data_IF_550909936493
#
_entry.id   IF_550909936493
#
_cell.length_a   1.000
_cell.length_b   1.000
_cell.length_c   1.000
_cell.angle_alpha   90.00
_cell.angle_beta   90.00
_cell.angle_gamma   90.00
#
_symmetry.space_group_name_H-M   'P 1'
#
loop_
_entity.id
_entity.type
_entity.pdbx_description
1 polymer ?
#
# COMPACT_ATOMS: atom_id res chain seq x y z
N UNK A 1 22.48 15.91 15.12
CA UNK A 1 21.85 15.48 13.64
C UNK A 1 20.17 15.38 14.04
N UNK A 2 19.26 15.88 13.67
CA UNK A 2 17.89 15.17 13.54
C UNK A 2 18.16 14.27 12.79
N UNK A 3 18.14 13.16 12.46
CA UNK A 3 17.47 12.07 11.65
C UNK A 3 16.13 12.01 11.03
N UNK A 4 15.73 12.59 10.06
CA UNK A 4 14.43 12.52 9.10
C UNK A 4 13.61 10.80 9.42
N UNK A 5 12.95 10.61 10.08
CA UNK A 5 12.81 9.40 10.34
C UNK A 5 11.81 9.01 9.04
N UNK A 6 12.06 7.22 8.86
CA UNK A 6 10.65 7.09 7.51
C UNK A 6 9.51 7.62 7.73
N UNK A 7 8.70 7.08 8.63
CA UNK A 7 7.45 8.16 8.62
C UNK A 7 7.31 9.31 8.21
N UNK A 8 7.96 10.00 8.76
CA UNK A 8 7.84 11.37 8.04
C UNK A 8 8.08 11.47 6.84
N UNK A 9 8.66 10.89 6.35
CA UNK A 9 8.91 11.19 4.39
C UNK A 9 7.32 10.58 4.16
N UNK A 10 7.02 9.24 4.69
CA UNK A 10 5.58 8.88 3.92
C UNK A 10 4.97 9.51 4.09
N UNK A 11 4.67 10.37 5.22
CA UNK A 11 3.70 11.17 6.05
C UNK A 11 3.90 12.40 4.90
N UNK A 12 4.57 13.14 4.45
CA UNK A 12 5.03 13.90 3.49
C UNK A 12 4.54 13.69 2.03
N UNK A 13 4.66 12.53 1.93
CA UNK A 13 4.46 11.73 0.15
C UNK A 13 2.95 11.77 0.31
N UNK A 14 2.72 11.26 1.48
CA UNK A 14 0.94 11.12 1.47
C UNK A 14 0.20 12.56 1.31
N UNK A 15 1.01 13.26 2.34
CA UNK A 15 0.04 14.64 2.04
C UNK A 15 0.27 15.45 0.43
N UNK A 16 1.35 15.13 0.12
CA UNK A 16 2.05 15.95 -1.21
C UNK A 16 0.71 15.19 -2.14
N UNK A 17 0.91 13.57 -2.55
CA UNK A 17 0.11 13.35 -3.43
C UNK A 17 -1.54 13.50 -2.97
N UNK A 18 -2.00 13.55 -1.91
CA UNK A 18 -3.51 14.18 -1.60
C UNK A 18 -3.58 15.65 -1.96
N UNK A 19 -2.35 16.15 -2.41
CA UNK A 19 -2.78 17.57 -3.00
C UNK A 19 -3.02 17.56 -4.38
N UNK A 20 -2.18 16.30 -5.12
CA UNK A 20 -2.44 16.21 -6.42
C UNK A 20 -3.88 15.28 -7.04
N UNK A 21 -4.18 14.27 -5.93
CA UNK A 21 -5.48 13.56 -6.30
C UNK A 21 -6.09 12.61 -4.85
N UNK A 22 -7.26 13.51 -3.98
CA UNK A 22 -7.63 13.48 -3.19
C UNK A 22 -7.87 11.96 -2.58
N UNK A 23 -8.89 11.29 -3.91
CA UNK A 23 -9.59 10.44 -3.86
C UNK A 23 -8.82 9.25 -3.59
N UNK A 24 -7.83 8.71 -4.52
CA UNK A 24 -7.31 8.12 -4.11
C UNK A 24 -6.50 7.43 -2.85
N UNK A 25 -5.85 8.72 -2.43
CA UNK A 25 -5.34 9.03 -1.08
C UNK A 25 -6.85 9.08 -0.15
N UNK A 26 -7.57 9.16 0.15
CA UNK A 26 -8.89 8.60 1.19
C UNK A 26 -9.45 7.55 0.96
N UNK A 27 -9.24 6.90 -0.45
CA UNK A 27 -9.29 5.59 -0.29
C UNK A 27 -8.05 4.82 0.48
N UNK A 28 -7.02 4.89 0.04
CA UNK A 28 -6.07 4.05 1.25
C UNK A 28 -5.88 4.37 2.37
N UNK A 29 -6.76 5.56 3.01
CA UNK A 29 -6.47 6.05 4.29
C UNK A 29 -7.64 5.07 4.71
N UNK A 30 -8.96 4.87 4.29
CA UNK A 30 -9.80 4.21 4.32
C UNK A 30 -9.22 2.83 4.63
N UNK A 31 -8.88 2.40 3.69
CA UNK A 31 -8.00 0.73 3.64
C UNK A 31 -7.49 0.32 4.59
N UNK A 32 -6.33 1.68 4.83
CA UNK A 32 -5.44 1.23 6.39
C UNK A 32 -5.93 1.69 7.58
N UNK A 33 -7.15 1.71 7.89
CA UNK A 33 -7.83 1.60 8.86
C UNK A 33 -8.81 0.58 9.22
N UNK A 34 -9.23 -0.18 8.19
CA UNK A 34 -9.40 -1.57 8.36
C UNK A 34 -8.66 -2.29 8.12
N UNK A 35 -7.38 -2.27 7.34
CA UNK A 35 -6.38 -2.77 8.20
C UNK A 35 -5.83 -2.81 9.19
N UNK A 36 -5.09 -2.09 10.10
CA UNK A 36 -5.07 -1.69 11.43
C UNK A 36 -6.29 -2.81 11.99
N UNK A 37 -7.57 -2.62 11.92
CA UNK A 37 -8.64 -3.04 13.08
C UNK A 37 -8.27 -4.65 13.02
N UNK A 38 -8.25 -4.68 11.39
CA UNK A 38 -8.10 -6.47 11.28
C UNK A 38 -7.16 -7.05 11.95
N UNK A 39 -5.42 -6.64 11.80
CA UNK A 39 -4.62 -6.98 12.00
C UNK A 39 -4.44 -6.92 13.76
N UNK A 40 -4.66 -5.62 14.66
CA UNK A 40 -4.75 -5.94 15.80
C UNK A 40 -5.27 -6.45 16.58
N UNK A 41 -6.45 -6.74 15.92
CA UNK A 41 -7.53 -7.73 16.86
C UNK A 41 -6.99 -9.35 16.70
N UNK A 42 -6.15 -9.53 15.44
CA UNK A 42 -5.41 -11.18 14.86
C UNK A 42 -4.33 -11.40 16.27
N UNK A 43 -4.07 -10.09 16.82
CA UNK A 43 -2.88 -10.14 17.72
C UNK A 43 -1.33 -10.23 17.23
N UNK A 44 -1.26 -10.60 16.11
CA UNK A 44 -0.23 -11.75 15.46
C UNK A 44 1.14 -10.64 15.36
N UNK A 45 0.74 -9.22 15.19
CA UNK A 45 1.93 -8.39 15.11
C UNK A 45 2.11 -7.26 16.37
N UNK A 46 3.34 -6.72 16.39
CA UNK A 46 3.68 -5.77 17.86
C UNK A 46 3.36 -4.33 16.94
N UNK A 47 3.16 -3.45 17.75
CA UNK A 47 2.86 -2.22 17.51
C UNK A 47 3.38 -1.10 15.89
N UNK A 48 4.86 -1.27 16.37
CA UNK A 48 5.68 -1.27 15.08
C UNK A 48 5.88 -1.30 13.77
N UNK A 49 5.59 -2.91 14.22
CA UNK A 49 5.03 -3.65 12.67
C UNK A 49 3.18 -3.41 12.37
N UNK A 50 2.97 -2.91 13.30
CA UNK A 50 1.38 -2.28 12.25
C UNK A 50 1.12 -0.96 12.01
N UNK A 51 2.22 -0.22 12.55
CA UNK A 51 2.70 0.97 12.35
C UNK A 51 2.99 0.93 10.47
N UNK A 52 3.81 0.07 10.28
CA UNK A 52 4.70 0.14 8.92
C UNK A 52 3.56 -0.78 8.13
N UNK A 53 2.92 -1.36 8.25
CA UNK A 53 1.41 -2.07 7.39
C UNK A 53 0.53 -1.34 7.31
N UNK A 54 -0.08 -0.42 8.27
CA UNK A 54 -0.73 0.98 7.74
C UNK A 54 -0.12 1.81 6.70
N UNK A 55 1.21 1.92 6.86
CA UNK A 55 1.95 3.00 5.50
C UNK A 55 1.11 2.38 4.56
N UNK A 56 2.05 1.44 4.61
CA UNK A 56 2.01 -0.07 3.40
C UNK A 56 0.33 0.04 2.83
N UNK A 57 -0.49 -0.02 3.47
CA UNK A 57 -1.90 -0.11 3.14
C UNK A 57 -2.83 1.16 2.83
N UNK A 58 -2.02 2.30 2.80
CA UNK A 58 -1.95 3.68 2.70
C UNK A 58 -1.94 4.27 1.60
N UNK A 59 -0.71 3.57 0.81
CA UNK A 59 -0.03 3.67 -0.31
C UNK A 59 0.30 3.05 -1.13
N UNK A 60 -0.99 1.65 -0.91
CA UNK A 60 -0.49 0.38 -1.90
C UNK A 60 -1.59 0.79 -3.54
N UNK A 61 -2.11 1.98 -3.64
CA UNK A 61 -2.20 2.12 -5.21
C UNK A 61 -1.19 3.45 -5.64
N UNK A 62 -0.30 3.58 -5.07
CA UNK A 62 1.05 4.18 -5.42
C UNK A 62 1.74 3.90 -7.02
N UNK A 63 1.36 2.88 -6.94
CA UNK A 63 1.77 2.27 -8.51
C UNK A 63 0.99 3.10 -9.58
N UNK A 64 -0.23 3.28 -9.35
CA UNK A 64 -1.45 3.83 -10.51
C UNK A 64 -1.14 5.21 -10.91
N UNK A 65 -0.24 5.90 -9.94
CA UNK A 65 -0.05 7.48 -10.42
C UNK A 65 1.46 7.06 -11.56
N UNK A 66 2.04 6.10 -11.30
CA UNK A 66 3.12 5.29 -12.60
C UNK A 66 2.31 4.98 -14.20
N UNK A 67 1.60 4.71 -13.77
CA UNK A 67 0.13 4.06 -15.63
C UNK A 67 -0.38 4.88 -15.93
N UNK A 68 -0.95 6.22 -15.51
CA UNK A 68 -1.69 6.92 -16.22
C UNK A 68 -1.75 8.22 -15.65
N UNK A 69 -0.65 9.28 -15.56
CA UNK A 69 -0.77 10.32 -14.42
C UNK A 69 -1.89 11.22 -14.89
N UNK A 70 -2.66 10.95 -15.84
CA UNK A 70 -4.37 12.35 -15.93
C UNK A 70 -5.53 11.64 -15.81
N UNK A 71 -5.46 10.39 -15.71
CA UNK A 71 -6.88 9.30 -15.41
C UNK A 71 -7.11 8.85 -13.91
N UNK A 72 -5.99 9.00 -13.36
CA UNK A 72 -6.64 8.92 -12.07
C UNK A 72 -7.50 9.02 -11.32
N UNK A 73 -8.35 9.77 -11.73
CA UNK A 73 -9.90 10.14 -11.07
C UNK A 73 -11.21 9.16 -11.13
N UNK A 74 -10.55 8.09 -11.85
CA UNK A 74 -11.52 7.05 -11.81
C UNK A 74 -10.35 5.90 -11.24
N UNK A 75 -10.07 5.45 -10.67
CA UNK A 75 -9.50 4.43 -10.30
C UNK A 75 -10.31 3.38 -9.98
N UNK A 76 -11.47 3.35 -9.70
CA UNK A 76 -12.43 1.88 -9.55
C UNK A 76 -12.53 1.44 -10.90
N UNK A 77 -12.74 2.59 -11.83
CA UNK A 77 -12.68 1.81 -13.76
C UNK A 77 -11.14 1.59 -14.10
N UNK A 78 -9.60 1.94 -13.36
CA UNK A 78 -8.59 1.90 -13.78
C UNK A 78 -8.84 0.32 -12.88
N UNK A 79 -9.03 -0.03 -12.26
CA UNK A 79 -8.49 -1.23 -11.53
C UNK A 79 -9.45 -2.66 -12.15
N UNK A 80 -10.39 -2.61 -12.44
CA UNK A 80 -11.50 -3.10 -13.29
C UNK A 80 -10.76 -3.29 -14.73
N UNK A 81 -9.68 -2.61 -15.01
CA UNK A 81 -9.13 -2.73 -16.73
C UNK A 81 -7.44 -3.29 -16.52
N UNK A 82 -6.96 -2.99 -15.65
CA UNK A 82 -5.49 -3.27 -15.31
C UNK A 82 -5.09 -3.59 -13.93
N UNK A 83 -5.89 -4.35 -13.46
CA UNK A 83 -5.45 -4.23 -11.80
C UNK A 83 -4.03 -4.51 -11.07
N UNK A 84 -3.50 -5.52 -12.37
CA UNK A 84 -2.08 -5.67 -12.20
C UNK A 84 -0.85 -5.22 -12.49
N UNK A 85 -1.00 -4.16 -13.52
CA UNK A 85 0.31 -2.86 -13.72
C UNK A 85 0.67 -2.02 -12.77
N UNK A 86 -0.33 -1.86 -11.61
CA UNK A 86 -0.24 -0.82 -10.32
C UNK A 86 -0.23 -1.40 -9.46
N UNK A 87 -0.15 -2.90 -9.07
CA UNK A 87 0.29 -3.68 -8.18
C UNK A 87 1.90 -3.91 -8.18
N UNK A 88 2.43 -4.22 -9.86
CA UNK A 88 3.58 -4.19 -9.90
C UNK A 88 4.77 -3.00 -9.66
N UNK A 89 4.24 -2.02 -10.63
CA UNK A 89 4.63 -0.69 -10.25
C UNK A 89 5.41 -0.47 -8.82
N UNK A 90 3.55 -0.58 -7.99
CA UNK A 90 3.57 -0.08 -6.90
C UNK A 90 4.44 -1.11 -5.58
N UNK A 91 4.56 -2.19 -5.99
CA UNK A 91 5.95 -3.38 -5.45
C UNK A 91 7.04 -3.06 -5.78
N UNK A 92 7.37 -2.41 -7.16
CA UNK A 92 8.97 -2.04 -7.39
C UNK A 92 8.84 -0.95 -6.47
N UNK A 93 8.48 0.34 -6.27
CA UNK A 93 8.52 1.49 -5.70
C UNK A 93 8.98 0.91 -4.14
N UNK A 94 8.27 0.21 -3.55
CA UNK A 94 8.64 -0.39 -2.02
C UNK A 94 9.38 -1.06 -2.02
N UNK A 95 9.90 -1.66 -3.14
CA UNK A 95 10.94 -2.70 -2.92
C UNK A 95 12.22 -1.87 -2.66
N UNK A 96 12.03 -0.91 -4.09
CA UNK A 96 13.82 -0.14 -4.25
C UNK A 96 13.82 1.19 -3.37
N UNK A 97 12.40 2.13 -3.29
CA UNK A 97 12.49 3.06 -2.72
C UNK A 97 12.10 3.41 -1.40
N UNK A 98 11.64 2.36 -0.58
CA UNK A 98 11.18 2.19 0.64
C UNK A 98 12.12 1.65 1.85
N UNK A 99 12.18 1.86 2.97
CA UNK A 99 12.54 1.39 4.25
C UNK A 99 11.68 0.01 4.23
N UNK A 100 10.81 -0.16 4.09
CA UNK A 100 9.59 -1.33 4.35
C UNK A 100 9.52 -2.79 3.17
N UNK A 101 11.23 -3.07 2.74
CA UNK A 101 11.23 -3.61 1.72
C UNK A 101 10.29 -5.39 2.04
N UNK A 102 10.24 -5.35 2.86
CA UNK A 102 9.66 -6.76 3.41
C UNK A 102 7.63 -7.03 3.25
N UNK A 103 7.61 -5.93 3.36
CA UNK A 103 5.99 -5.83 2.80
C UNK A 103 6.06 -5.26 0.93
N UNK A 104 6.88 -5.02 0.60
CA UNK A 104 6.28 -4.62 -0.55
C UNK A 104 5.46 -6.04 -1.30
N UNK A 105 5.86 -6.72 -1.01
CA UNK A 105 4.94 -7.93 -1.88
C UNK A 105 3.34 -8.06 -1.24
N UNK A 106 3.22 -7.63 -0.46
CA UNK A 106 1.79 -7.31 -0.16
C UNK A 106 0.80 -6.35 -1.07
N UNK A 107 1.32 -5.25 -1.76
CA UNK A 107 1.17 -4.44 -2.56
C UNK A 107 1.08 -5.19 -4.14
N UNK A 108 2.05 -6.00 -4.38
CA UNK A 108 1.99 -6.77 -5.22
C UNK A 108 0.77 -8.29 -5.31
N UNK A 109 -0.01 -8.52 -4.32
CA UNK A 109 -0.82 -9.32 -4.10
C UNK A 109 -1.81 -9.24 -3.72
N UNK A 110 -2.60 -7.80 -3.38
CA UNK A 110 -3.39 -7.24 -3.16
C UNK A 110 -4.49 -7.46 -3.63
N UNK A 111 -5.06 -7.46 -4.92
CA UNK A 111 -5.57 -7.69 -6.24
C UNK A 111 -5.71 -9.69 -6.19
N UNK A 112 -4.67 -10.57 -5.54
CA UNK A 112 -4.74 -11.48 -5.68
C UNK A 112 -6.21 -12.77 -5.11
N UNK A 113 -6.70 -13.32 -5.67
CA UNK A 113 -7.59 -14.43 -5.34
C UNK A 113 -7.23 -15.17 -4.06
N UNK A 114 -7.73 -14.80 -2.88
CA UNK A 114 -7.88 -15.55 -1.65
C UNK A 114 -6.99 -17.27 -1.42
N UNK A 115 -7.48 -18.04 -2.15
CA UNK A 115 -7.36 -19.11 -2.52
C UNK A 115 -5.92 -19.21 -3.51
N UNK A 116 -5.39 -18.22 -4.22
CA UNK A 116 -3.86 -18.61 -4.77
C UNK A 116 -2.84 -17.84 -3.53
N UNK A 117 -3.50 -16.57 -3.21
CA UNK A 117 -2.60 -15.90 -1.81
C UNK A 117 -2.11 -17.08 -1.14
N UNK A 118 -2.86 -17.88 -0.44
CA UNK A 118 -2.82 -18.59 0.37
C UNK A 118 -1.67 -19.93 0.27
N UNK A 119 -1.70 -19.93 -0.87
CA UNK A 119 -0.38 -20.95 -1.69
C UNK A 119 0.89 -20.04 -1.63
N UNK A 120 1.06 -18.73 -1.60
CA UNK A 120 2.35 -17.95 -1.49
C UNK A 120 2.94 -18.27 -0.21
N UNK A 121 4.13 -18.43 -0.71
CA UNK A 121 5.53 -18.44 0.52
C UNK A 121 5.43 -16.71 1.08
N UNK A 122 4.60 -16.12 1.61
CA UNK A 122 5.28 -14.84 2.31
C UNK A 122 4.89 -14.65 3.54
N UNK A 123 5.60 -14.02 4.69
CA UNK A 123 5.07 -13.84 5.75
C UNK A 123 4.30 -13.16 6.07
N UNK A 124 4.12 -12.22 5.39
CA UNK A 124 2.85 -10.78 5.75
C UNK A 124 1.49 -10.97 4.70
N UNK A 125 1.50 -12.14 4.05
CA UNK A 125 -0.14 -12.38 3.26
C UNK A 125 -1.12 -11.85 3.96
N UNK A 126 -1.32 -12.06 5.28
CA UNK A 126 -2.19 -11.41 5.98
C UNK A 126 -2.74 -9.63 5.26
N UNK A 127 -1.45 -9.18 5.27
CA UNK A 127 -1.46 -7.70 4.66
C UNK A 127 -1.93 -7.62 3.36
N UNK A 128 -1.70 -8.46 2.71
CA UNK A 128 -2.68 -8.35 1.20
C UNK A 128 -3.83 -8.87 0.92
#
# INVERSE_FOLDING_TARGET
MEYIKSKDIFLLMRDTLKLIHQRPMAHGSRVAYMVYLMLREGGRYEEFELADMVMVATMHDIGAYMTEAGKINDILRYEAKDSMAHSIYGYLFFKHLSPVKDLAKAIMYHHMDYDKLQKVDYAYKDLA
#
